data_IF_312978850873
#
_entry.id   IF_312978850873
#
_cell.length_a   1.000
_cell.length_b   1.000
_cell.length_c   1.000
_cell.angle_alpha   90.00
_cell.angle_beta   90.00
_cell.angle_gamma   90.00
#
_symmetry.space_group_name_H-M   'P 1'
#
loop_
_entity.id
_entity.type
_entity.pdbx_description
1 polymer ?
#
# COMPACT_ATOMS: atom_id res chain seq x y z
N UNK A 1 27.15 27.58 5.54
CA UNK A 1 25.80 28.40 5.32
C UNK A 1 24.52 27.13 4.72
N UNK A 2 24.30 26.40 5.42
CA UNK A 2 22.98 25.32 5.52
C UNK A 2 22.00 26.46 5.29
N UNK A 3 21.41 26.43 4.37
CA UNK A 3 19.89 26.76 4.38
C UNK A 3 18.99 25.83 3.94
N UNK A 4 18.70 25.61 4.27
CA UNK A 4 17.37 24.22 4.63
C UNK A 4 16.57 25.04 4.21
N UNK A 5 15.73 25.02 3.07
CA UNK A 5 14.70 25.68 2.56
C UNK A 5 13.77 24.56 1.70
N UNK A 6 13.20 23.72 2.64
CA UNK A 6 12.15 22.74 2.41
C UNK A 6 10.63 22.67 3.02
N UNK A 7 10.57 24.32 3.09
CA UNK A 7 9.09 25.08 3.33
C UNK A 7 8.39 25.29 1.97
N UNK A 8 7.20 24.42 1.71
CA UNK A 8 6.30 24.76 0.56
C UNK A 8 7.02 23.90 -0.74
N UNK A 9 6.84 22.45 -0.57
CA UNK A 9 6.12 22.23 -2.10
C UNK A 9 4.49 21.31 -1.76
N UNK A 10 3.76 22.13 -1.86
CA UNK A 10 2.37 21.76 -1.68
C UNK A 10 1.88 21.08 -3.25
N UNK A 11 2.96 20.18 -3.58
CA UNK A 11 3.52 20.91 -5.20
C UNK A 11 4.30 19.68 -5.70
N UNK A 12 4.42 18.46 -5.52
CA UNK A 12 4.91 17.41 -5.78
C UNK A 12 4.05 16.28 -5.40
N UNK A 13 2.92 16.84 -5.16
CA UNK A 13 1.62 17.30 -5.75
C UNK A 13 0.76 16.11 -6.92
N UNK A 14 0.17 15.20 -6.45
CA UNK A 14 -0.42 13.63 -6.68
C UNK A 14 0.51 13.07 -7.14
N UNK A 15 2.12 13.36 -7.34
CA UNK A 15 2.65 13.63 -8.25
C UNK A 15 3.39 12.40 -9.16
N UNK A 16 2.68 11.03 -8.44
CA UNK A 16 2.70 9.85 -9.18
C UNK A 16 1.23 9.75 -8.84
N UNK A 17 0.42 10.42 -10.41
CA UNK A 17 -1.06 10.85 -10.14
C UNK A 17 -2.61 9.44 -10.13
N UNK A 18 -1.86 8.31 -9.02
CA UNK A 18 -1.56 6.99 -9.93
C UNK A 18 -0.20 7.27 -10.14
N UNK A 19 0.48 6.21 -9.76
CA UNK A 19 1.58 5.80 -10.61
C UNK A 19 1.35 4.92 -11.93
N UNK A 20 0.68 6.19 -12.62
CA UNK A 20 0.88 5.41 -14.38
C UNK A 20 0.04 4.29 -14.62
N UNK A 21 -0.90 4.14 -14.01
CA UNK A 21 -1.92 2.73 -14.94
C UNK A 21 -1.08 1.88 -15.35
N UNK A 22 -0.44 1.27 -14.29
CA UNK A 22 0.98 0.31 -14.55
C UNK A 22 -0.38 -1.41 -14.83
N UNK A 23 -0.18 -1.79 -15.77
CA UNK A 23 -1.27 -3.11 -15.86
C UNK A 23 -0.27 -4.19 -14.82
N UNK A 24 -1.22 -4.35 -13.72
CA UNK A 24 -1.14 -4.94 -12.98
C UNK A 24 -1.09 -6.90 -13.31
N UNK A 25 0.14 -7.49 -13.52
CA UNK A 25 -0.13 -8.29 -13.89
C UNK A 25 -0.91 -9.32 -13.24
N UNK A 26 -1.47 -9.35 -12.16
CA UNK A 26 -2.67 -9.70 -11.13
C UNK A 26 -4.02 -9.33 -12.17
N UNK A 27 -4.26 -10.77 -12.82
CA UNK A 27 -5.88 -10.80 -12.96
C UNK A 27 -6.96 -10.36 -11.73
N UNK A 28 -8.08 -9.00 -12.46
CA UNK A 28 -8.82 -8.57 -11.71
C UNK A 28 -9.72 -10.14 -10.95
N UNK A 29 -9.93 -10.72 -11.64
CA UNK A 29 -10.67 -12.40 -10.80
C UNK A 29 -10.03 -12.83 -9.52
N UNK A 30 -8.76 -12.15 -8.95
CA UNK A 30 -8.43 -12.86 -7.93
C UNK A 30 -8.78 -11.68 -6.67
N UNK A 31 -9.21 -10.67 -6.92
CA UNK A 31 -10.47 -9.77 -6.09
C UNK A 31 -11.53 -10.81 -5.80
N UNK A 32 -12.31 -11.27 -6.46
CA UNK A 32 -13.60 -12.08 -7.02
C UNK A 32 -13.48 -13.60 -5.82
N UNK A 33 -12.27 -13.99 -6.11
CA UNK A 33 -11.93 -15.08 -5.71
C UNK A 33 -10.87 -14.83 -4.26
N UNK A 34 -10.91 -13.88 -3.60
CA UNK A 34 -10.22 -13.64 -2.84
C UNK A 34 -10.35 -14.53 -1.34
N UNK A 35 -11.41 -15.17 -0.95
CA UNK A 35 -11.73 -15.92 -0.10
C UNK A 35 -11.45 -17.20 -0.29
N UNK A 36 -11.05 -17.72 -1.50
CA UNK A 36 -11.25 -18.95 -1.74
C UNK A 36 -9.67 -19.19 -1.88
N UNK A 37 -9.15 -18.89 -2.95
CA UNK A 37 -7.71 -19.08 -2.93
C UNK A 37 -6.99 -17.23 -3.53
N UNK A 38 -7.58 -16.15 -3.68
CA UNK A 38 -7.11 -15.37 -4.08
C UNK A 38 -6.07 -14.19 -3.44
N UNK A 39 -6.20 -14.22 -2.01
CA UNK A 39 -5.34 -14.21 -1.03
C UNK A 39 -4.09 -14.55 -1.00
N UNK A 40 -4.19 -16.08 -1.31
CA UNK A 40 -2.75 -17.21 -1.09
C UNK A 40 -1.50 -16.61 -2.48
N UNK A 41 -2.83 -16.55 -3.47
CA UNK A 41 -2.30 -16.09 -4.98
C UNK A 41 -1.41 -14.64 -4.93
N UNK A 42 -1.85 -13.95 -4.23
CA UNK A 42 -1.56 -12.27 -4.20
C UNK A 42 -0.21 -12.52 -3.07
N UNK A 43 -0.12 -13.09 -1.98
CA UNK A 43 1.11 -13.20 -1.38
C UNK A 43 1.95 -14.33 -1.91
N UNK A 44 1.88 -15.13 -2.96
CA UNK A 44 3.05 -15.87 -3.31
C UNK A 44 3.17 -14.51 -4.81
N UNK A 45 2.61 -13.77 -5.12
CA UNK A 45 3.14 -13.34 -6.15
C UNK A 45 3.77 -12.31 -5.78
N UNK A 46 3.85 -11.40 -4.50
CA UNK A 46 4.41 -10.53 -3.34
C UNK A 46 5.75 -11.22 -3.33
N UNK A 47 5.24 -12.49 -2.60
CA UNK A 47 7.19 -13.20 -1.92
C UNK A 47 7.99 -13.09 -3.48
N UNK A 48 7.33 -13.75 -4.31
CA UNK A 48 7.90 -13.34 -5.83
C UNK A 48 8.58 -12.44 -6.08
N UNK A 49 8.41 -11.45 -5.90
CA UNK A 49 8.67 -10.05 -6.33
C UNK A 49 9.62 -9.25 -5.35
N UNK A 50 9.81 -9.55 -4.32
CA UNK A 50 10.67 -9.57 -2.98
C UNK A 50 11.72 -10.35 -2.76
N UNK A 51 11.51 -11.81 -3.70
CA UNK A 51 12.68 -12.03 -3.77
C UNK A 51 14.14 -11.99 -4.58
N UNK A 52 13.39 -11.41 -5.36
CA UNK A 52 14.69 -10.58 -6.26
C UNK A 52 15.35 -9.89 -5.78
N UNK A 53 16.43 -9.95 -5.50
CA UNK A 53 17.19 -9.83 -4.58
C UNK A 53 17.57 -8.22 -5.36
N UNK A 54 16.78 -7.39 -4.95
CA UNK A 54 17.33 -5.50 -5.22
C UNK A 54 17.38 -5.26 -4.04
N UNK A 55 18.16 -3.77 -3.64
CA UNK A 55 18.69 -3.63 -2.38
C UNK A 55 16.95 -3.22 -1.50
N UNK A 56 16.21 -1.90 -2.69
CA UNK A 56 14.74 -1.78 -2.46
C UNK A 56 13.84 -2.34 -3.41
N UNK A 57 12.76 -3.16 -2.28
CA UNK A 57 11.41 -3.12 -3.09
C UNK A 57 10.97 -2.87 -4.29
N UNK A 58 11.18 -1.34 -4.74
CA UNK A 58 10.40 -0.16 -5.42
C UNK A 58 11.11 -0.39 -6.76
N UNK A 59 12.38 -1.09 -6.74
CA UNK A 59 13.25 -1.54 -8.05
C UNK A 59 13.36 -2.75 -8.20
N UNK A 60 13.38 -3.37 -9.63
CA UNK A 60 14.20 -5.02 -10.21
C UNK A 60 15.37 -4.83 -9.95
N UNK A 61 16.64 -5.92 -10.16
CA UNK A 61 17.93 -5.79 -10.60
C UNK A 61 18.23 -5.36 -12.16
N UNK A 62 16.74 -4.78 -12.71
CA UNK A 62 17.33 -3.72 -14.21
C UNK A 62 17.10 -2.46 -13.95
N UNK A 63 16.41 -2.45 -13.00
CA UNK A 63 15.97 -0.79 -12.29
C UNK A 63 15.00 -0.13 -12.58
N UNK A 64 13.98 -1.32 -13.30
CA UNK A 64 12.40 -1.22 -13.33
C UNK A 64 11.70 -1.16 -11.56
N UNK A 65 10.94 -0.18 -12.13
CA UNK A 65 9.98 -0.24 -10.69
C UNK A 65 9.01 -1.67 -10.62
N UNK A 66 9.42 -2.33 -9.13
CA UNK A 66 8.32 -3.21 -9.12
C UNK A 66 7.00 -2.60 -9.30
N UNK A 67 6.33 -3.62 -9.28
CA UNK A 67 4.57 -3.61 -8.78
C UNK A 67 4.26 -3.96 -7.43
N UNK A 68 5.03 -3.77 -6.73
CA UNK A 68 4.58 -4.23 -5.08
C UNK A 68 3.36 -2.89 -4.79
N UNK A 69 4.19 -1.75 -4.61
CA UNK A 69 3.59 -0.86 -4.12
C UNK A 69 1.90 -0.79 -4.78
N UNK A 70 2.02 -0.91 -5.89
CA UNK A 70 0.41 -0.86 -6.81
C UNK A 70 -0.58 -2.09 -6.45
N UNK A 71 0.61 -3.37 -5.85
CA UNK A 71 -0.68 -4.47 -4.94
C UNK A 71 -0.90 -4.12 -4.04
N UNK A 72 -0.28 -3.32 -3.10
CA UNK A 72 -0.50 -3.04 -1.57
C UNK A 72 -1.53 -1.66 -1.83
N UNK A 73 -1.50 -1.25 -2.74
CA UNK A 73 -2.17 0.06 -2.80
C UNK A 73 -3.82 -0.70 -3.90
N UNK A 74 -3.76 -1.42 -4.53
CA UNK A 74 -4.84 -1.94 -5.09
C UNK A 74 -5.87 -2.87 -3.72
N UNK A 75 -4.62 -3.31 -2.66
CA UNK A 75 -5.75 -4.23 -1.83
C UNK A 75 -5.81 -3.29 -0.90
N UNK A 76 -5.55 -2.16 -0.94
CA UNK A 76 -6.12 -1.07 0.28
C UNK A 76 -7.39 -0.62 -0.22
N UNK A 77 -7.13 -0.05 -1.65
CA UNK A 77 -8.31 0.10 -2.35
C UNK A 77 -9.65 -0.85 -2.67
N UNK A 78 -9.37 -2.13 -2.65
CA UNK A 78 -10.68 -2.73 -2.21
C UNK A 78 -11.38 -3.40 -0.94
N UNK A 79 -10.35 -2.64 -0.13
CA UNK A 79 -10.96 -2.84 1.71
C UNK A 79 -11.57 -1.62 1.58
N UNK A 80 -11.43 -0.29 1.22
CA UNK A 80 -11.85 0.78 1.37
C UNK A 80 -13.17 1.20 0.61
N UNK A 81 -13.73 0.54 -0.96
CA UNK A 81 -14.39 0.54 -1.56
C UNK A 81 -15.23 -0.43 -1.07
N UNK A 82 -15.20 -1.60 -0.18
CA UNK A 82 -15.77 -2.61 0.47
C UNK A 82 -16.00 -3.92 -0.15
N UNK A 83 -15.32 -3.91 -1.43
CA UNK A 83 -15.03 -5.10 -1.86
C UNK A 83 -14.62 -6.27 -1.38
N UNK A 84 -13.75 -6.34 -0.76
CA UNK A 84 -12.88 -7.00 0.38
C UNK A 84 -13.20 -6.55 1.92
N UNK A 85 -13.53 -7.88 3.10
CA UNK A 85 -13.41 -7.42 4.42
C UNK A 85 -12.28 -6.58 5.16
N UNK A 86 -12.43 -5.69 5.67
CA UNK A 86 -11.59 -4.63 6.50
C UNK A 86 -10.04 -6.21 7.03
N UNK A 87 -10.88 -6.77 7.93
CA UNK A 87 -10.10 -7.96 8.64
C UNK A 87 -9.04 -8.75 7.69
N UNK A 88 -9.53 -9.19 6.61
CA UNK A 88 -9.00 -10.05 5.68
C UNK A 88 -7.57 -9.12 4.94
N UNK A 89 -8.08 -7.34 4.53
CA UNK A 89 -6.83 -6.61 4.26
C UNK A 89 -5.94 -6.44 5.42
N UNK A 90 -6.01 -6.28 6.44
CA UNK A 90 -5.42 -6.15 7.66
C UNK A 90 -4.05 -7.26 7.91
N UNK A 91 -5.32 -8.52 7.91
CA UNK A 91 -4.58 -9.78 7.70
C UNK A 91 -3.83 -9.38 6.59
N UNK A 92 -3.72 -9.95 5.76
CA UNK A 92 -2.84 -9.78 4.71
C UNK A 92 -1.32 -8.62 4.71
N UNK A 93 -1.85 -7.55 5.26
CA UNK A 93 -0.98 -6.57 5.06
C UNK A 93 0.25 -6.85 6.19
N UNK A 94 -0.19 -7.49 7.48
CA UNK A 94 0.18 -8.07 8.24
C UNK A 94 0.99 -9.33 8.38
N UNK A 95 0.81 -9.84 7.31
CA UNK A 95 1.40 -10.91 6.43
C UNK A 95 2.93 -10.27 5.52
N UNK A 96 2.52 -9.47 4.66
CA UNK A 96 3.30 -8.81 4.01
C UNK A 96 4.52 -7.91 4.76
N UNK A 97 3.93 -7.35 5.68
CA UNK A 97 5.36 -6.76 6.76
C UNK A 97 6.30 -7.88 7.40
N UNK A 98 5.64 -8.66 7.38
CA UNK A 98 6.68 -9.83 7.73
C UNK A 98 7.98 -10.08 6.67
N UNK A 99 7.56 -9.87 5.57
CA UNK A 99 8.69 -9.95 3.98
C UNK A 99 9.81 -9.39 4.00
N UNK A 100 9.68 -8.15 4.28
CA UNK A 100 10.66 -7.01 4.14
C UNK A 100 10.66 -5.99 5.25
N UNK A 101 12.00 -5.07 5.24
CA UNK A 101 12.09 -4.43 6.20
C UNK A 101 11.53 -3.17 5.98
N UNK A 102 11.81 -3.16 4.30
CA UNK A 102 10.98 -1.78 3.69
C UNK A 102 9.00 -1.14 3.54
N UNK A 103 8.91 -2.85 3.80
CA UNK A 103 7.77 -2.86 3.52
C UNK A 103 6.51 -2.39 4.20
N UNK A 104 6.63 -1.80 5.66
CA UNK A 104 6.20 -0.98 6.46
C UNK A 104 6.24 0.18 6.05
N UNK A 105 7.22 0.83 6.07
CA UNK A 105 7.77 2.58 5.58
C UNK A 105 6.62 2.54 4.16
N UNK A 106 6.97 1.64 3.03
CA UNK A 106 5.82 1.68 1.83
C UNK A 106 4.30 1.60 2.41
N UNK A 107 3.97 0.52 2.99
CA UNK A 107 2.81 0.62 3.43
C UNK A 107 1.99 2.19 4.30
N UNK A 108 2.94 2.89 5.30
CA UNK A 108 3.10 3.37 5.83
C UNK A 108 2.33 5.18 4.92
N UNK A 109 3.42 5.10 3.56
CA UNK A 109 3.19 5.80 2.71
C UNK A 109 1.97 6.10 1.62
N UNK A 110 1.39 4.69 1.52
CA UNK A 110 0.58 4.43 0.75
C UNK A 110 -0.55 5.09 1.74
N UNK A 111 -0.59 4.71 2.56
CA UNK A 111 -1.83 5.22 4.02
C UNK A 111 -2.05 6.74 3.86
N UNK A 112 -0.56 7.75 3.81
CA UNK A 112 -1.13 8.53 3.88
C UNK A 112 -1.47 9.24 2.94
N UNK A 113 -0.89 8.83 1.72
CA UNK A 113 -1.14 9.49 0.13
C UNK A 113 -2.94 9.48 0.30
N UNK A 114 -3.32 7.92 0.51
CA UNK A 114 -4.91 7.91 0.38
C UNK A 114 -5.51 8.64 1.69
N UNK A 115 -5.66 8.85 2.72
CA UNK A 115 -5.68 9.61 3.41
C UNK A 115 -6.02 11.18 2.66
N UNK A 116 -4.98 11.91 2.37
CA UNK A 116 -4.90 12.56 2.20
C UNK A 116 -5.64 13.16 0.36
N UNK A 117 -6.18 11.89 0.08
CA UNK A 117 -6.67 11.52 -1.27
C UNK A 117 -8.41 11.71 -0.68
N UNK A 118 -8.71 11.23 0.19
CA UNK A 118 -10.01 10.71 0.67
C UNK A 118 -10.28 11.77 1.67
N UNK A 119 -9.34 12.93 1.78
CA UNK A 119 -9.98 14.12 2.88
C UNK A 119 -10.37 14.94 1.87
N UNK A 120 -10.45 14.85 1.14
CA UNK A 120 -10.80 16.07 -0.55
C UNK A 120 -12.02 15.60 -1.17
N UNK A 121 -12.43 14.79 -0.44
CA UNK A 121 -13.74 14.51 -1.24
C UNK A 121 -15.23 14.56 -0.45
N UNK A 122 -16.05 15.55 -0.80
CA UNK A 122 -16.73 15.78 0.40
C UNK A 122 -18.54 15.45 0.53
N UNK A 123 -18.99 14.33 -0.70
CA UNK A 123 -20.49 14.17 -0.19
C UNK A 123 -20.44 12.83 -1.01
N UNK A 124 -19.92 11.82 -1.43
CA UNK A 124 -19.86 10.59 -1.69
C UNK A 124 -19.93 9.37 -1.33
N UNK A 125 -18.51 9.44 -0.88
CA UNK A 125 -17.94 8.56 -0.10
C UNK A 125 -17.14 8.47 1.01
N UNK A 126 -18.47 8.63 2.48
CA UNK A 126 -17.94 9.08 4.07
C UNK A 126 -17.84 7.43 4.38
N UNK A 127 -18.68 6.24 3.27
CA UNK A 127 -18.90 4.66 3.86
C UNK A 127 -17.41 4.60 3.45
N UNK A 128 -16.76 4.59 2.41
CA UNK A 128 -15.02 4.36 2.63
C UNK A 128 -14.13 5.03 2.56
N UNK A 129 -14.03 6.48 4.02
CA UNK A 129 -13.49 6.89 4.31
C UNK A 129 -13.77 6.47 5.77
N UNK A 130 -15.04 5.84 6.26
CA UNK A 130 -14.91 5.19 7.44
C UNK A 130 -14.26 3.51 7.70
N UNK A 131 -14.35 3.48 6.47
CA UNK A 131 -13.61 1.94 6.06
C UNK A 131 -11.99 2.07 6.03
N UNK A 132 -11.25 2.93 5.58
CA UNK A 132 -9.94 3.84 5.37
C UNK A 132 -9.99 3.90 6.78
N UNK A 133 -10.62 4.70 7.92
CA UNK A 133 -9.97 4.73 8.92
C UNK A 133 -10.12 3.59 10.15
N UNK A 134 -10.77 2.94 9.40
CA UNK A 134 -10.60 1.33 10.32
C UNK A 134 -9.39 0.23 9.45
N UNK A 135 -9.45 0.65 8.68
CA UNK A 135 -8.13 0.04 8.03
C UNK A 135 -7.05 0.51 8.95
N UNK A 136 -6.62 2.00 8.48
CA UNK A 136 -5.60 2.74 9.17
C UNK A 136 -5.16 2.00 10.86
N UNK A 137 -5.98 2.00 11.47
CA UNK A 137 -6.46 2.35 13.34
C UNK A 137 -6.06 0.55 13.37
N UNK A 138 -5.91 -0.30 12.61
CA UNK A 138 -5.57 -1.82 12.72
C UNK A 138 -4.16 -1.89 12.09
N UNK A 139 -3.94 -1.26 10.85
CA UNK A 139 -2.17 -1.56 10.95
C UNK A 139 -1.72 -0.51 11.60
N UNK A 140 -2.05 0.44 12.01
CA UNK A 140 -0.95 1.42 13.32
C UNK A 140 -0.59 0.30 14.48
N UNK A 141 -1.67 -0.34 14.82
CA UNK A 141 -0.68 -1.74 16.04
C UNK A 141 0.29 -2.12 15.14
N UNK A 142 0.49 -2.94 14.30
CA UNK A 142 1.38 -3.78 13.99
C UNK A 142 2.55 -2.85 13.21
N UNK A 143 2.43 -1.94 12.78
CA UNK A 143 3.08 -0.70 11.74
C UNK A 143 4.12 0.32 13.06
N UNK A 144 3.48 0.24 14.06
CA UNK A 144 4.49 0.77 15.01
C UNK A 144 5.35 0.42 15.89
N UNK A 145 5.34 -1.18 16.06
CA UNK A 145 5.74 -2.29 17.08
C UNK A 145 6.86 -2.71 16.05
N UNK A 146 7.06 -2.28 14.04
CA UNK A 146 7.66 -2.63 13.34
C UNK A 146 8.96 -1.58 13.61
N UNK A 147 8.01 -0.41 13.26
CA UNK A 147 9.25 1.07 13.16
C UNK A 147 9.75 1.88 14.43
N UNK A 148 9.30 1.01 15.36
CA UNK A 148 10.30 1.39 16.85
C UNK A 148 11.22 0.40 17.08
N UNK A 149 11.15 -0.78 16.34
CA UNK A 149 12.51 -1.45 16.28
C UNK A 149 13.56 -1.21 15.51
N UNK A 150 13.49 -0.28 14.86
CA UNK A 150 14.61 0.75 14.08
C UNK A 150 15.36 1.54 14.57
N UNK A 151 14.90 1.83 15.69
CA UNK A 151 15.64 2.88 16.57
C UNK A 151 16.58 2.86 17.85
#
# INVERSE_FOLDING_TARGET
DDSVVWDCVPCLCIFLCYVMKMAGLLSNDIWKNWEKNGKQEFVKTCIQILKDESKTPLFDRSGNLTCIVKYINDLIDKGVKGILKKESVVSTLQELVTLHADIPSIILDILNVEDAVSSQIDSEEFKDRQNFCAIVKECEKFLSDKLLKER
#
